data_IF_481962531924
#
_entry.id   IF_481962531924
#
_cell.length_a   1.000
_cell.length_b   1.000
_cell.length_c   1.000
_cell.angle_alpha   90.00
_cell.angle_beta   90.00
_cell.angle_gamma   90.00
#
_symmetry.space_group_name_H-M   'P 1'
#
loop_
_entity.id
_entity.type
_entity.pdbx_description
1 polymer ?
#
# COMPACT_ATOMS: atom_id res chain seq x y z
N UNK A 1 9.04 -17.53 -7.20
CA UNK A 1 7.70 -18.11 -7.87
C UNK A 1 7.80 -19.78 -7.67
N UNK A 2 8.97 -20.40 -8.01
CA UNK A 2 8.84 -21.82 -7.79
C UNK A 2 7.76 -22.46 -6.81
N UNK A 3 8.17 -22.20 -5.51
CA UNK A 3 7.14 -22.56 -4.24
C UNK A 3 6.05 -22.22 -4.69
N UNK A 4 5.51 -21.13 -4.82
CA UNK A 4 3.73 -21.13 -5.52
C UNK A 4 3.60 -22.30 -6.69
N UNK A 5 4.29 -22.37 -7.82
CA UNK A 5 3.41 -22.98 -8.64
C UNK A 5 4.03 -24.71 -8.27
N UNK A 6 4.94 -25.25 -7.44
CA UNK A 6 4.81 -26.79 -6.83
C UNK A 6 3.85 -26.46 -5.74
N UNK A 7 3.27 -25.44 -5.05
CA UNK A 7 2.19 -25.58 -4.40
C UNK A 7 0.65 -26.07 -5.04
N UNK A 8 0.69 -25.00 -6.33
CA UNK A 8 -0.36 -24.91 -7.41
C UNK A 8 -0.26 -26.10 -8.00
N UNK A 9 0.82 -26.83 -8.44
CA UNK A 9 0.48 -28.19 -9.19
C UNK A 9 0.40 -28.90 -8.07
N UNK A 10 0.69 -28.96 -6.80
CA UNK A 10 0.08 -30.20 -6.28
C UNK A 10 -0.82 -30.19 -5.46
N UNK A 11 -1.83 -29.10 -5.36
CA UNK A 11 -3.22 -28.94 -5.56
C UNK A 11 -4.43 -29.32 -6.99
N UNK A 12 -3.15 -29.85 -8.22
CA UNK A 12 -3.94 -29.50 -9.28
C UNK A 12 -4.56 -28.71 -9.69
N UNK A 13 -4.05 -27.45 -9.72
CA UNK A 13 -4.15 -26.07 -9.88
C UNK A 13 -2.86 -25.57 -10.77
N UNK A 14 -3.51 -25.26 -12.30
CA UNK A 14 -3.26 -24.70 -13.12
C UNK A 14 -2.75 -23.19 -12.42
N UNK A 15 -1.82 -22.23 -13.20
CA UNK A 15 -1.09 -21.16 -12.78
C UNK A 15 -1.12 -20.98 -14.53
N UNK A 16 -2.31 -20.22 -14.57
CA UNK A 16 -2.03 -19.41 -15.47
C UNK A 16 -1.44 -18.01 -15.93
N UNK A 17 -1.01 -17.38 -14.95
CA UNK A 17 -0.30 -15.88 -15.11
C UNK A 17 0.70 -16.19 -13.75
N UNK A 18 2.13 -15.54 -13.91
CA UNK A 18 2.71 -15.26 -12.73
C UNK A 18 3.52 -14.34 -12.91
N UNK A 19 3.30 -12.99 -11.93
CA UNK A 19 4.02 -12.13 -12.32
C UNK A 19 5.21 -11.70 -10.83
N UNK A 20 5.63 -10.88 -11.01
CA UNK A 20 6.26 -10.42 -9.81
C UNK A 20 6.55 -9.08 -10.13
N UNK A 21 6.71 -7.97 -8.59
CA UNK A 21 6.65 -6.81 -8.62
C UNK A 21 7.31 -6.37 -7.82
N UNK A 22 8.27 -5.54 -8.23
CA UNK A 22 9.50 -4.96 -7.09
C UNK A 22 8.95 -3.72 -7.03
N UNK A 23 8.65 -3.29 -5.23
CA UNK A 23 8.29 -2.49 -5.27
C UNK A 23 7.81 -2.63 -3.68
N UNK A 24 8.05 -1.33 -2.79
CA UNK A 24 7.67 -1.85 -1.50
C UNK A 24 6.11 -1.93 -1.42
N UNK A 25 5.68 -2.93 -0.62
CA UNK A 25 4.11 -2.79 0.10
C UNK A 25 3.26 -1.69 0.28
N UNK A 26 3.87 -0.54 0.86
CA UNK A 26 3.22 0.45 1.17
C UNK A 26 3.19 1.40 -0.20
N UNK A 27 3.36 0.85 -1.47
CA UNK A 27 3.17 1.17 -3.03
C UNK A 27 1.86 0.78 -3.36
N UNK A 28 0.78 1.87 -3.75
CA UNK A 28 -0.53 1.74 -3.99
C UNK A 28 -0.56 1.76 -5.35
N UNK A 29 0.23 2.45 -6.16
CA UNK A 29 0.36 2.77 -7.58
C UNK A 29 1.60 1.55 -8.40
N UNK A 30 1.71 0.68 -7.61
CA UNK A 30 2.22 -0.32 -8.20
C UNK A 30 1.26 -1.54 -9.44
N UNK A 31 2.35 -0.84 -10.43
CA UNK A 31 1.81 -0.81 -12.18
C UNK A 31 1.08 -2.58 -12.46
N UNK A 32 1.82 -3.28 -12.15
CA UNK A 32 1.01 -5.12 -11.95
C UNK A 32 -0.12 -5.34 -10.90
N UNK A 33 0.03 -4.52 -9.44
CA UNK A 33 -0.42 -5.10 -8.59
C UNK A 33 -2.09 -4.35 -9.12
N UNK A 34 -2.26 -2.98 -9.55
CA UNK A 34 -3.30 -2.29 -9.99
C UNK A 34 -4.16 -2.77 -11.05
N UNK A 35 -2.62 -3.54 -11.92
CA UNK A 35 -3.85 -4.36 -13.17
C UNK A 35 -4.39 -5.52 -12.61
N UNK A 36 -3.20 -6.44 -11.55
CA UNK A 36 -4.37 -7.54 -11.26
C UNK A 36 -5.76 -6.70 -10.79
N UNK A 37 -5.85 -5.81 -9.79
CA UNK A 37 -7.12 -5.52 -9.45
C UNK A 37 -8.18 -5.40 -10.20
N UNK A 38 -7.80 -4.31 -10.79
CA UNK A 38 -8.92 -4.50 -12.10
C UNK A 38 -9.14 -6.00 -12.90
N UNK A 39 -7.99 -6.75 -13.00
CA UNK A 39 -8.64 -8.21 -13.54
C UNK A 39 -9.62 -8.97 -12.34
N UNK A 40 -9.34 -8.30 -11.47
CA UNK A 40 -10.16 -8.83 -10.24
C UNK A 40 -11.69 -9.02 -10.28
N UNK A 41 -11.58 -6.92 -10.53
CA UNK A 41 -12.92 -6.14 -10.41
C UNK A 41 -13.59 -6.32 -12.22
N UNK A 42 -13.10 -7.29 -12.96
CA UNK A 42 -13.24 -7.61 -14.41
C UNK A 42 -14.22 -8.73 -13.93
N UNK A 43 -13.68 -9.61 -13.25
CA UNK A 43 -14.14 -11.25 -12.68
C UNK A 43 -13.16 -12.22 -13.84
N UNK A 44 -12.20 -11.51 -13.92
CA UNK A 44 -10.74 -12.39 -15.02
C UNK A 44 -9.90 -13.21 -13.64
N UNK A 45 -10.47 -13.05 -12.39
CA UNK A 45 -9.47 -13.75 -11.49
C UNK A 45 -9.99 -14.30 -10.95
N UNK A 46 -9.97 -15.76 -10.58
CA UNK A 46 -10.81 -16.71 -9.83
C UNK A 46 -9.65 -17.12 -8.40
N UNK A 47 -8.27 -16.90 -7.94
CA UNK A 47 -7.84 -17.09 -7.27
C UNK A 47 -6.02 -16.44 -7.59
N UNK A 48 -5.67 -15.82 -6.60
CA UNK A 48 -4.33 -15.30 -6.12
C UNK A 48 -3.57 -15.85 -5.19
N UNK A 49 -2.50 -16.26 -5.70
CA UNK A 49 -1.52 -16.80 -4.55
C UNK A 49 -0.34 -15.58 -4.20
N UNK A 50 -0.14 -15.91 -3.04
CA UNK A 50 1.02 -15.01 -2.30
C UNK A 50 1.26 -15.88 -1.08
N UNK A 51 2.90 -15.47 -1.05
CA UNK A 51 3.51 -16.11 0.05
C UNK A 51 3.22 -15.21 1.26
N UNK A 52 3.11 -14.70 1.41
CA UNK A 52 2.42 -13.58 2.73
C UNK A 52 1.43 -12.50 2.04
N UNK A 53 0.85 -11.87 3.46
CA UNK A 53 0.06 -10.69 3.14
C UNK A 53 1.23 -9.65 2.74
N UNK A 54 1.93 -9.40 3.29
CA UNK A 54 2.69 -7.77 2.89
C UNK A 54 3.28 -8.25 1.41
N UNK A 55 3.42 -8.93 0.59
CA UNK A 55 3.50 -9.09 -0.25
C UNK A 55 2.57 -8.49 -1.58
N UNK A 56 1.09 -8.97 -0.90
CA UNK A 56 -0.07 -8.81 -1.24
C UNK A 56 -0.04 -6.77 -1.06
N UNK A 57 0.44 -6.54 0.31
CA UNK A 57 0.21 -4.90 0.20
C UNK A 57 -0.04 -4.82 1.83
N UNK A 58 1.35 -4.07 2.29
CA UNK A 58 1.51 -3.68 3.77
C UNK A 58 0.68 -3.50 4.69
N UNK A 59 -0.46 -2.79 4.28
CA UNK A 59 -1.92 -2.22 4.86
C UNK A 59 -2.94 -2.13 4.26
N UNK A 60 -4.34 -2.73 4.84
CA UNK A 60 -5.52 -2.69 4.21
C UNK A 60 -5.75 -4.07 3.45
N UNK A 61 -5.25 -5.07 4.23
CA UNK A 61 -4.96 -6.68 3.15
C UNK A 61 -6.34 -7.13 3.76
N UNK A 62 -6.90 -6.73 4.59
CA UNK A 62 -8.34 -7.93 5.12
C UNK A 62 -9.27 -7.33 3.93
N UNK A 63 -9.31 -5.56 3.78
CA UNK A 63 -10.46 -4.90 2.63
C UNK A 63 -10.16 -5.45 1.70
N UNK A 64 -8.66 -5.51 1.10
CA UNK A 64 -8.92 -5.63 -0.55
C UNK A 64 -8.76 -7.42 -0.75
N UNK A 65 -9.04 -8.08 0.36
CA UNK A 65 -9.61 -9.18 0.32
C UNK A 65 -10.82 -9.32 0.43
N UNK A 66 -11.40 -8.66 0.97
CA UNK A 66 -13.03 -8.29 0.90
C UNK A 66 -13.36 -8.00 0.07
N UNK A 67 -12.75 -7.32 -1.20
CA UNK A 67 -12.75 -6.48 -2.52
C UNK A 67 -12.69 -8.06 -3.17
N UNK A 68 -11.63 -8.64 -3.08
CA UNK A 68 -11.79 -9.94 -4.17
C UNK A 68 -12.50 -10.92 -3.72
N UNK A 69 -13.29 -10.88 -2.96
CA UNK A 69 -14.07 -12.24 -2.44
C UNK A 69 -15.48 -11.50 -2.73
N UNK A 70 -15.54 -10.51 -3.26
CA UNK A 70 -16.87 -9.98 -3.47
C UNK A 70 -16.92 -9.95 -5.17
N UNK A 71 -15.78 -9.89 -5.62
CA UNK A 71 -15.69 -9.79 -7.13
C UNK A 71 -15.39 -11.74 -7.42
N UNK A 72 -15.55 -12.68 -6.81
CA UNK A 72 -15.50 -14.08 -7.12
C UNK A 72 -14.02 -14.45 -6.85
N UNK A 73 -13.21 -13.51 -6.31
CA UNK A 73 -11.58 -14.02 -6.67
C UNK A 73 -10.83 -13.87 -5.08
N UNK A 74 -10.79 -15.23 -4.43
CA UNK A 74 -9.94 -15.43 -3.30
C UNK A 74 -8.40 -15.65 -3.43
N UNK A 75 -8.08 -14.82 -2.35
CA UNK A 75 -6.57 -14.82 -2.05
C UNK A 75 -6.24 -15.10 -1.19
N UNK A 76 -5.27 -16.59 -1.43
CA UNK A 76 -4.71 -17.46 -0.80
C UNK A 76 -3.29 -17.10 -0.23
N UNK A 77 -3.01 -17.50 1.20
CA UNK A 77 -1.75 -16.94 1.14
C UNK A 77 -0.48 -18.54 2.08
N UNK A 78 0.59 -18.54 1.15
CA UNK A 78 1.17 -19.86 1.41
C UNK A 78 2.46 -19.50 2.43
N UNK A 79 2.49 -19.64 3.55
CA UNK A 79 3.64 -18.91 4.30
C UNK A 79 4.70 -19.53 4.00
N UNK A 80 5.93 -19.10 3.67
CA UNK A 80 6.69 -19.46 2.97
C UNK A 80 7.91 -19.20 4.23
N UNK A 81 8.69 -20.13 4.92
CA UNK A 81 9.54 -19.84 5.81
C UNK A 81 10.69 -19.18 5.29
N UNK A 82 11.51 -19.88 3.98
CA UNK A 82 12.31 -19.20 3.72
C UNK A 82 13.06 -17.90 3.17
N UNK A 83 11.78 -16.86 3.70
CA UNK A 83 12.21 -15.50 3.39
C UNK A 83 11.63 -14.20 4.73
N UNK A 84 12.44 -14.04 5.46
CA UNK A 84 11.94 -13.07 6.25
C UNK A 84 11.68 -11.62 5.91
N UNK A 85 10.49 -11.40 6.22
CA UNK A 85 10.10 -9.75 5.78
C UNK A 85 10.65 -8.78 6.76
N UNK A 86 11.49 -9.11 7.46
CA UNK A 86 12.18 -8.20 8.70
C UNK A 86 12.98 -6.89 8.14
N UNK A 87 13.27 -7.07 7.21
CA UNK A 87 14.14 -5.93 6.60
C UNK A 87 13.53 -5.29 5.68
N UNK A 88 12.22 -5.60 4.86
CA UNK A 88 11.47 -4.57 4.62
C UNK A 88 10.34 -3.60 5.38
N UNK A 89 10.40 -4.98 6.58
CA UNK A 89 8.96 -4.09 7.83
C UNK A 89 10.34 -2.80 8.51
N UNK A 90 11.01 -3.17 8.75
CA UNK A 90 12.24 -1.99 9.34
C UNK A 90 12.34 -1.10 8.27
N UNK A 91 12.67 -0.98 6.78
CA UNK A 91 12.55 -0.19 5.84
C UNK A 91 11.01 0.60 5.27
N UNK A 92 9.57 0.34 5.72
CA UNK A 92 8.88 0.66 5.70
C UNK A 92 8.14 1.73 6.62
N UNK A 93 9.03 1.08 8.11
CA UNK A 93 9.00 1.89 9.06
C UNK A 93 9.60 2.83 8.90
N UNK A 94 10.98 3.38 8.52
CA UNK A 94 11.61 4.52 8.47
C UNK A 94 11.02 5.28 7.11
N UNK A 95 10.25 4.82 6.27
CA UNK A 95 9.34 5.38 4.94
C UNK A 95 8.49 6.02 5.97
N UNK A 96 7.79 4.99 6.59
CA UNK A 96 6.34 5.99 7.15
C UNK A 96 6.65 7.30 8.21
N UNK A 97 8.03 7.00 9.03
CA UNK A 97 8.63 7.79 10.09
C UNK A 97 8.90 9.16 9.15
N UNK A 98 9.49 8.78 8.08
CA UNK A 98 10.09 9.94 7.03
C UNK A 98 9.07 10.50 6.60
N UNK A 99 8.16 10.08 5.88
CA UNK A 99 6.61 10.67 5.66
C UNK A 99 6.13 11.62 6.12
N UNK A 100 5.61 11.06 7.53
CA UNK A 100 5.22 11.79 8.80
C UNK A 100 6.10 13.05 9.19
N UNK A 101 7.44 12.99 9.10
CA UNK A 101 8.13 13.89 9.62
C UNK A 101 8.27 15.07 8.57
N UNK A 102 8.52 14.84 7.70
CA UNK A 102 8.38 15.75 6.34
C UNK A 102 6.95 16.80 6.29
N UNK A 103 5.69 15.75 6.57
CA UNK A 103 4.37 16.58 6.79
C UNK A 103 4.25 17.34 7.79
N UNK A 104 4.87 17.14 9.07
CA UNK A 104 5.01 18.19 9.92
C UNK A 104 5.75 19.14 9.98
N UNK A 105 7.06 19.11 9.25
CA UNK A 105 8.09 20.15 9.49
C UNK A 105 6.90 20.92 7.91
N UNK A 106 6.37 20.74 6.78
CA UNK A 106 5.54 21.49 5.99
C UNK A 106 4.56 21.92 6.97
N UNK A 107 3.95 21.65 7.89
CA UNK A 107 3.10 22.27 8.62
C UNK A 107 3.49 23.34 9.27
N UNK A 108 4.82 23.30 10.10
CA UNK A 108 5.55 24.12 11.31
C UNK A 108 6.11 25.16 10.36
N UNK A 109 6.51 25.22 8.95
CA UNK A 109 6.72 25.85 8.11
C UNK A 109 5.50 26.80 7.55
N UNK A 110 4.80 26.02 7.33
CA UNK A 110 3.45 27.30 6.11
C UNK A 110 2.65 27.75 7.91
N UNK A 111 2.62 27.35 9.33
CA UNK A 111 2.29 28.06 10.16
C UNK A 111 3.11 28.85 10.84
N UNK A 112 4.26 28.67 10.57
CA UNK A 112 5.40 29.97 10.64
C UNK A 112 5.24 31.51 9.69
N UNK A 113 4.52 30.56 8.40
CA UNK A 113 4.46 31.65 7.10
C UNK A 113 2.96 32.37 7.63
N UNK A 114 2.06 32.08 8.13
CA UNK A 114 0.66 32.73 8.72
C UNK A 114 1.16 33.78 9.40
N UNK A 115 1.71 33.29 10.81
CA UNK A 115 2.77 34.07 11.06
C UNK A 115 3.14 35.31 11.32
N UNK A 116 3.87 35.26 10.48
CA UNK A 116 4.91 36.51 9.80
C UNK A 116 4.26 36.60 8.56
N UNK A 117 3.17 36.33 8.34
CA UNK A 117 2.44 37.21 7.34
C UNK A 117 1.93 38.79 7.60
N UNK A 118 2.59 39.86 7.49
CA UNK A 118 1.82 41.19 8.08
C UNK A 118 0.43 41.32 7.21
N UNK A 119 0.20 41.18 6.05
CA UNK A 119 -0.97 41.23 5.50
C UNK A 119 -1.85 40.88 6.28
N UNK A 120 -2.38 39.72 6.59
CA UNK A 120 -3.45 39.25 7.63
C UNK A 120 -3.28 39.71 8.89
N UNK A 121 -2.26 40.91 9.23
CA UNK A 121 -2.63 41.40 10.83
C UNK A 121 -3.61 42.66 11.07
N UNK A 122 -3.50 42.68 9.78
CA UNK A 122 -4.18 44.40 9.51
C UNK A 122 -5.91 43.95 9.39
N UNK A 123 -6.93 43.76 10.72
CA UNK A 123 -7.98 43.79 10.81
C UNK A 123 -8.49 44.59 12.55
N UNK A 124 -8.59 45.70 12.31
CA UNK A 124 -9.14 46.65 12.74
C UNK A 124 -8.80 46.70 14.11
N UNK A 125 -8.16 48.24 14.82
CA UNK A 125 -9.03 48.90 15.59
C UNK A 125 -8.52 50.17 15.06
N UNK A 126 -9.29 51.24 14.63
CA UNK A 126 -9.37 52.60 14.60
C UNK A 126 -10.87 53.25 15.10
N UNK A 127 -10.92 53.59 16.89
CA UNK A 127 -11.52 54.10 17.33
C UNK A 127 -11.17 55.79 17.62
N UNK A 128 -11.12 56.28 16.17
CA UNK A 128 -11.05 57.67 15.85
C UNK A 128 -11.77 58.47 17.11
N UNK A 129 -11.47 59.32 18.18
CA UNK A 129 -12.35 60.02 18.98
C UNK A 129 -13.35 60.87 18.85
#
# INVERSE_FOLDING_TARGET
MAFIRQYANAKGIIIDDAFSDIGSSLNYNRKKWNQLLDEVMNNQIKIIFVTYKDRFIRFGFDWFKQLCEKHGAKIVVLNNPDTSPDQELVSDLISIIHSFSCRLSGLRKYKKKLLNDSSLKTGEHHDSH
#
